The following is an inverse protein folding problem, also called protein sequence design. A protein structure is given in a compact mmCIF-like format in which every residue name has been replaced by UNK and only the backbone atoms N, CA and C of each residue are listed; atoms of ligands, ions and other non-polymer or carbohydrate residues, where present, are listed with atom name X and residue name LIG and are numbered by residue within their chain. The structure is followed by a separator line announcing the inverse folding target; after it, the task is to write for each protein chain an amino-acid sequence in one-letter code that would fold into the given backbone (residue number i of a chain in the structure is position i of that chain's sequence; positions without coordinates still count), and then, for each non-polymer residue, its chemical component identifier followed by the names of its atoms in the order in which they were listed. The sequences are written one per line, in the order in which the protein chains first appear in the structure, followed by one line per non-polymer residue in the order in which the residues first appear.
data_IF_464863308766
#
_entry.id   IF_464863308766
#
_cell.length_a   1.000
_cell.length_b   1.000
_cell.length_c   1.000
_cell.angle_alpha   90.00
_cell.angle_beta   90.00
_cell.angle_gamma   90.00
#
_symmetry.space_group_name_H-M   'P 1'
#
loop_
_entity.id
_entity.type
_entity.pdbx_description
1 polymer ?
#
# COMPACT_ATOMS: atom_id res chain seq x y z
N UNK A 1 23.01 24.28 -17.09
CA UNK A 1 22.59 23.23 -16.91
C UNK A 1 23.27 21.86 -17.70
N UNK A 2 24.19 20.81 -17.12
CA UNK A 2 24.98 19.87 -17.47
C UNK A 2 23.86 19.59 -19.01
N UNK A 3 24.43 19.02 -20.16
CA UNK A 3 23.89 18.67 -20.85
C UNK A 3 23.32 16.95 -21.06
N UNK A 4 22.42 16.59 -19.89
CA UNK A 4 22.05 15.19 -19.45
C UNK A 4 21.14 14.85 -20.49
N UNK A 5 21.38 13.74 -21.13
CA UNK A 5 20.37 13.18 -21.85
C UNK A 5 19.29 12.67 -21.28
N UNK A 6 18.02 12.68 -22.38
CA UNK A 6 16.82 12.60 -21.09
C UNK A 6 16.65 11.29 -20.81
N UNK A 7 17.23 10.23 -21.37
CA UNK A 7 17.13 9.08 -20.56
C UNK A 7 18.12 8.71 -19.05
N UNK A 8 19.00 9.76 -19.06
CA UNK A 8 19.55 9.93 -17.69
C UNK A 8 19.16 10.62 -16.86
N UNK A 9 17.98 11.62 -17.16
CA UNK A 9 16.96 12.29 -16.29
C UNK A 9 15.46 11.20 -15.95
N UNK A 10 15.90 10.06 -16.82
CA UNK A 10 14.23 8.99 -16.09
C UNK A 10 15.46 7.84 -15.34
N UNK A 11 16.46 7.63 -15.71
CA UNK A 11 17.54 6.81 -14.46
C UNK A 11 17.50 7.96 -13.37
N UNK A 12 17.66 9.12 -13.29
CA UNK A 12 17.89 9.74 -12.25
C UNK A 12 16.69 9.61 -11.35
N UNK A 13 15.95 10.14 -11.96
CA UNK A 13 14.29 10.17 -11.34
C UNK A 13 14.03 8.91 -10.67
N UNK A 14 14.18 7.74 -11.15
CA UNK A 14 13.60 6.65 -10.93
C UNK A 14 14.42 5.94 -9.73
N UNK A 15 15.90 5.73 -9.91
CA UNK A 15 16.65 5.44 -8.61
C UNK A 15 16.89 6.62 -7.85
N UNK A 16 16.58 7.83 -8.27
CA UNK A 16 16.95 8.81 -7.36
C UNK A 16 15.81 8.67 -6.07
N UNK A 17 14.96 8.12 -6.96
CA UNK A 17 13.08 8.05 -6.23
C UNK A 17 13.44 6.92 -5.28
N UNK A 18 13.59 5.93 -5.61
CA UNK A 18 13.98 4.49 -4.98
C UNK A 18 14.22 4.62 -3.57
N UNK A 19 16.41 5.46 -3.82
CA UNK A 19 17.18 5.91 -3.17
C UNK A 19 16.17 6.77 -2.23
N UNK A 20 15.85 7.75 -2.25
CA UNK A 20 14.98 8.69 -1.46
C UNK A 20 13.58 7.93 -0.47
N UNK A 21 13.20 7.05 -1.19
CA UNK A 21 11.64 5.97 -0.49
C UNK A 21 12.48 5.43 0.30
N UNK A 22 13.36 4.62 0.45
CA UNK A 22 14.25 3.96 1.04
C UNK A 22 15.05 4.71 2.00
N UNK A 23 15.70 6.04 2.34
CA UNK A 23 16.03 7.11 3.46
C UNK A 23 14.74 7.65 4.14
N UNK A 24 13.44 8.13 3.50
CA UNK A 24 12.39 8.37 4.17
C UNK A 24 11.52 7.11 5.12
N UNK A 25 11.75 5.96 4.04
CA UNK A 25 11.27 4.79 5.34
C UNK A 25 12.03 4.33 6.47
N UNK A 26 13.33 4.54 6.53
CA UNK A 26 14.32 4.20 7.20
C UNK A 26 14.12 5.41 8.92
N UNK A 27 14.36 6.63 8.18
CA UNK A 27 14.00 7.56 8.86
C UNK A 27 12.63 7.67 10.03
N UNK A 28 11.71 7.50 8.77
CA UNK A 28 10.74 7.56 9.86
C UNK A 28 9.72 6.28 10.36
N UNK A 29 10.51 5.17 9.90
CA UNK A 29 10.57 3.67 10.63
C UNK A 29 10.49 3.75 12.34
N UNK A 30 11.61 4.08 12.74
CA UNK A 30 12.11 4.51 14.40
C UNK A 30 10.90 5.05 14.59
N UNK A 31 10.37 6.39 14.85
CA UNK A 31 9.51 7.52 15.51
C UNK A 31 7.85 6.70 15.13
N UNK A 32 7.58 6.13 14.27
CA UNK A 32 6.41 5.51 13.85
C UNK A 32 6.03 4.35 14.66
N UNK A 33 7.35 3.49 15.13
CA UNK A 33 7.19 1.91 15.72
C UNK A 33 7.05 2.47 16.97
N UNK A 34 7.86 3.55 17.32
CA UNK A 34 7.42 4.32 18.74
C UNK A 34 6.37 4.59 18.79
N UNK A 35 5.69 5.47 17.68
CA UNK A 35 4.68 5.85 18.28
C UNK A 35 3.06 4.51 18.31
N UNK A 36 3.36 3.54 17.44
CA UNK A 36 2.46 2.34 17.56
C UNK A 36 2.46 1.61 19.17
N UNK A 37 3.94 1.54 19.48
CA UNK A 37 4.05 1.05 21.01
C UNK A 37 3.13 2.37 21.42
N UNK A 38 3.46 3.53 21.49
CA UNK A 38 2.82 4.24 22.72
C UNK A 38 1.01 4.37 22.76
N UNK A 39 0.78 3.88 21.59
CA UNK A 39 -0.91 3.96 21.48
C UNK A 39 -1.51 2.41 21.86
N UNK A 40 -0.54 1.65 21.94
CA UNK A 40 -0.91 0.07 22.12
C UNK A 40 -1.32 -0.60 20.62
N UNK A 41 -0.75 -0.12 19.68
CA UNK A 41 -1.93 -0.22 18.36
C UNK A 41 -0.86 -1.83 18.28
N UNK A 42 -1.31 -2.94 18.42
CA UNK A 42 -0.81 -4.12 18.73
C UNK A 42 -1.72 -5.34 17.67
N UNK A 43 -1.35 -6.09 17.54
CA UNK A 43 -2.36 -7.26 16.72
C UNK A 43 -3.28 -8.58 18.17
N UNK A 44 -4.37 -7.90 18.05
CA UNK A 44 -4.82 -8.98 18.73
C UNK A 44 -5.36 -10.33 18.38
N UNK A 45 -5.11 -11.48 18.59
CA UNK A 45 -5.05 -12.91 18.49
C UNK A 45 -6.73 -13.03 18.24
N UNK A 46 -7.09 -13.89 17.13
CA UNK A 46 -8.42 -14.17 17.00
C UNK A 46 -8.70 -15.19 18.17
N UNK A 47 -9.64 -15.76 18.17
CA UNK A 47 -10.16 -16.52 19.60
C UNK A 47 -11.01 -17.43 19.30
N UNK A 48 -11.70 -17.35 17.95
CA UNK A 48 -13.13 -17.95 17.54
C UNK A 48 -12.86 -17.86 15.74
N UNK A 49 -12.55 -18.71 15.30
CA UNK A 49 -12.88 -19.23 13.87
C UNK A 49 -14.43 -19.02 12.83
N UNK A 50 -14.52 -18.85 11.83
CA UNK A 50 -15.13 -18.53 11.19
C UNK A 50 -16.46 -19.66 11.31
N UNK A 51 -16.37 -20.71 11.60
CA UNK A 51 -17.57 -21.91 12.44
C UNK A 51 -17.75 -21.58 13.68
N UNK A 52 -17.35 -20.58 14.15
CA UNK A 52 -18.00 -20.04 15.53
C UNK A 52 -17.09 -21.55 16.52
N UNK A 53 -16.43 -22.12 15.84
CA UNK A 53 -15.20 -22.83 17.07
C UNK A 53 -14.09 -22.31 17.43
N UNK A 54 -13.50 -22.81 18.24
CA UNK A 54 -12.10 -21.85 19.10
C UNK A 54 -10.90 -22.29 17.70
N UNK A 55 -10.26 -20.81 17.47
CA UNK A 55 -9.24 -21.58 16.38
C UNK A 55 -7.74 -21.63 16.52
N UNK A 56 -8.28 -22.99 17.56
CA UNK A 56 -6.73 -23.29 18.21
C UNK A 56 -5.76 -23.55 17.43
N UNK A 57 -6.01 -24.29 16.48
CA UNK A 57 -4.67 -23.89 14.94
C UNK A 57 -4.03 -22.90 14.60
N UNK A 58 -4.72 -21.87 14.44
CA UNK A 58 -4.49 -20.50 14.46
C UNK A 58 -3.94 -19.83 15.47
N UNK A 59 -4.41 -20.11 16.66
CA UNK A 59 -4.03 -19.34 17.87
C UNK A 59 -2.68 -20.03 18.17
N UNK A 60 -2.44 -21.39 17.83
CA UNK A 60 -0.92 -21.95 18.51
C UNK A 60 0.00 -21.03 17.40
N UNK A 61 -0.28 -21.11 16.36
CA UNK A 61 0.43 -20.28 14.84
C UNK A 61 0.46 -19.35 15.36
N UNK A 62 -0.13 -18.30 15.90
CA UNK A 62 0.17 -16.75 15.77
C UNK A 62 0.67 -16.14 16.95
N UNK A 63 0.58 -17.22 18.09
CA UNK A 63 0.62 -16.45 19.65
C UNK A 63 1.83 -15.67 19.82
N UNK A 64 3.16 -16.40 18.89
CA UNK A 64 4.57 -15.61 19.04
C UNK A 64 4.27 -14.10 18.60
N UNK A 65 3.32 -13.76 17.95
CA UNK A 65 2.68 -12.56 17.01
C UNK A 65 2.29 -11.57 17.66
N UNK A 66 1.47 -11.85 18.86
CA UNK A 66 0.89 -10.93 19.62
C UNK A 66 1.72 -10.05 20.60
N UNK A 67 0.77 -8.84 19.93
CA UNK A 67 1.56 -7.32 20.46
C UNK A 67 2.02 -6.90 19.97
N UNK A 68 2.46 -7.64 18.96
CA UNK A 68 3.25 -7.09 17.68
C UNK A 68 2.56 -5.75 16.66
N UNK A 69 3.41 -4.13 16.71
CA UNK A 69 2.73 -3.39 16.52
C UNK A 69 2.02 -3.36 14.94
N UNK A 70 0.77 -3.15 14.62
CA UNK A 70 0.23 -3.72 13.52
C UNK A 70 -0.01 -2.26 12.61
N UNK A 71 -0.42 -2.37 11.35
CA UNK A 71 -0.73 -0.73 10.78
C UNK A 71 1.04 -0.38 10.11
N UNK A 72 1.96 -1.51 9.82
CA UNK A 72 2.73 -0.83 8.91
C UNK A 72 2.44 -0.39 7.02
N UNK A 73 1.65 -0.63 6.80
CA UNK A 73 1.36 -0.15 5.89
C UNK A 73 1.32 1.19 5.69
N UNK A 74 1.02 1.86 7.03
CA UNK A 74 1.00 3.21 7.24
C UNK A 74 2.52 3.95 7.22
N UNK A 75 3.51 2.99 7.08
CA UNK A 75 4.67 3.72 6.81
C UNK A 75 5.19 4.00 5.43
N UNK A 76 4.56 2.84 4.50
CA UNK A 76 4.71 2.42 3.03
C UNK A 76 3.97 3.73 2.03
N UNK A 77 2.72 3.89 2.73
CA UNK A 77 1.80 4.71 1.29
C UNK A 77 2.25 6.14 2.36
N UNK A 78 2.71 6.44 3.54
CA UNK A 78 3.46 7.62 3.61
C UNK A 78 4.89 7.91 3.10
N UNK A 79 5.45 7.17 2.78
CA UNK A 79 6.33 7.03 1.99
C UNK A 79 6.61 7.56 0.69
N UNK A 80 5.84 6.70 -0.21
CA UNK A 80 5.17 6.93 -1.17
C UNK A 80 4.88 8.61 -1.51
N UNK A 81 3.26 8.76 -0.43
CA UNK A 81 3.06 9.77 -1.11
C UNK A 81 4.39 10.95 -0.69
N UNK A 82 5.29 11.12 -0.25
CA UNK A 82 6.42 12.00 0.51
C UNK A 82 7.09 11.89 -0.62
N UNK A 83 7.41 10.86 -1.62
CA UNK A 83 8.30 10.60 -2.71
C UNK A 83 7.80 10.93 -4.07
N UNK A 84 6.31 10.73 -3.79
CA UNK A 84 5.20 11.39 -5.09
C UNK A 84 5.55 12.93 -5.32
N UNK A 85 5.03 13.38 -3.79
CA UNK A 85 4.75 15.03 -3.53
C UNK A 85 6.56 15.63 -3.93
N UNK A 86 7.37 14.90 -3.81
CA UNK A 86 9.10 15.15 -4.10
C UNK A 86 8.89 15.72 -5.15
N UNK A 87 8.65 14.32 -5.83
CA UNK A 87 8.49 14.30 -7.66
C UNK A 87 8.01 15.47 -8.26
N UNK A 88 6.58 15.79 -7.84
CA UNK A 88 5.89 17.25 -8.26
C UNK A 88 6.52 17.99 -8.13
N UNK A 89 7.16 18.35 -7.01
CA UNK A 89 8.05 19.59 -6.61
C UNK A 89 9.19 20.04 -7.31
N UNK A 90 10.23 18.91 -8.17
CA UNK A 90 11.25 19.04 -8.59
C UNK A 90 10.62 19.34 -10.30
N UNK A 91 9.23 18.28 -10.38
CA UNK A 91 8.95 18.81 -12.16
C UNK A 91 8.97 20.70 -12.15
N UNK A 92 8.08 20.52 -11.11
CA UNK A 92 7.38 22.15 -11.51
C UNK A 92 8.51 23.22 -11.27
N UNK A 93 9.94 23.06 -10.19
CA UNK A 93 11.29 23.61 -10.44
C UNK A 93 11.84 23.59 -11.33
N UNK A 94 11.17 22.39 -12.69
CA UNK A 94 12.40 22.59 -13.95
C UNK A 94 13.37 21.54 -13.97
N UNK A 95 13.48 20.90 -12.82
CA UNK A 95 15.03 19.99 -12.51
C UNK A 95 14.24 18.22 -13.66
N UNK A 96 12.87 18.24 -13.64
CA UNK A 96 13.02 16.93 -14.19
C UNK A 96 11.48 17.11 -15.43
N UNK A 97 11.22 17.17 -16.67
CA UNK A 97 10.43 16.76 -17.26
C UNK A 97 8.99 15.98 -16.64
N UNK A 98 9.02 15.32 -16.32
CA UNK A 98 8.25 14.38 -15.81
C UNK A 98 8.26 14.16 -14.29
N UNK A 99 7.35 13.72 -14.31
CA UNK A 99 6.59 13.51 -12.37
C UNK A 99 6.56 11.91 -12.15
N UNK A 100 6.88 11.50 -10.77
CA UNK A 100 5.99 10.60 -10.72
C UNK A 100 4.26 10.14 -10.63
N UNK A 101 3.87 11.84 -10.87
CA UNK A 101 2.54 11.74 -10.75
C UNK A 101 2.01 12.19 -12.37
N UNK A 102 2.05 11.02 -13.00
CA UNK A 102 1.48 11.04 -14.32
C UNK A 102 0.53 9.65 -14.78
N UNK A 103 -0.54 10.36 -15.86
CA UNK A 103 -1.64 9.76 -15.63
C UNK A 103 -1.47 8.50 -16.72
N UNK A 104 -0.89 8.72 -17.65
CA UNK A 104 -0.43 7.33 -18.31
C UNK A 104 0.16 5.89 -18.06
N UNK A 105 1.14 6.63 -16.41
CA UNK A 105 1.55 5.32 -16.24
C UNK A 105 1.56 4.82 -14.22
N UNK A 106 1.00 5.98 -13.64
CA UNK A 106 1.02 5.63 -12.31
C UNK A 106 -0.20 6.23 -11.32
N UNK A 107 -0.63 6.82 -12.38
CA UNK A 107 -2.53 6.70 -11.56
C UNK A 107 -3.15 5.69 -11.37
N UNK A 108 -2.89 4.33 -11.97
CA UNK A 108 -4.04 2.96 -11.87
C UNK A 108 -2.88 2.62 -10.49
N UNK A 109 -1.82 2.66 -10.32
CA UNK A 109 -1.06 2.06 -9.10
C UNK A 109 -1.37 3.00 -7.98
N UNK A 110 -1.29 4.09 -8.47
CA UNK A 110 -1.23 5.38 -7.04
C UNK A 110 -2.72 4.91 -6.45
N UNK A 111 -4.13 4.56 -7.39
CA UNK A 111 -5.45 4.49 -7.02
C UNK A 111 -5.43 3.20 -6.69
N UNK A 112 -5.11 2.03 -7.09
CA UNK A 112 -4.83 0.58 -6.52
C UNK A 112 -4.85 0.79 -4.94
N UNK A 113 -3.19 1.55 -4.85
CA UNK A 113 -2.66 1.17 -3.57
C UNK A 113 -3.54 2.01 -2.61
N UNK A 114 -3.90 3.52 -2.79
CA UNK A 114 -5.33 3.80 -2.28
C UNK A 114 -6.18 3.20 -1.33
N UNK A 115 -6.88 2.56 -2.23
CA UNK A 115 -7.90 2.07 -2.20
C UNK A 115 -7.84 0.47 -1.35
N UNK A 116 -6.39 -0.22 -1.61
CA UNK A 116 -6.45 -1.16 -0.57
C UNK A 116 -5.68 -0.71 0.14
N UNK A 117 -4.76 -0.17 0.64
CA UNK A 117 -4.75 0.91 1.83
C UNK A 117 -5.73 1.29 2.89
N UNK A 118 -7.11 1.98 2.22
CA UNK A 118 -7.67 2.45 2.75
C UNK A 118 -8.85 1.19 3.50
N UNK A 119 -8.65 -0.12 2.54
CA UNK A 119 -9.60 -1.03 3.01
C UNK A 119 -8.40 -2.24 3.87
N UNK A 120 -7.19 -1.95 3.96
CA UNK A 120 -6.19 -2.24 5.08
C UNK A 120 -6.36 -2.01 6.10
N UNK A 121 -6.31 -0.24 6.64
CA UNK A 121 -6.40 0.47 7.42
C UNK A 121 -7.72 0.34 8.26
N UNK A 122 -9.31 0.03 7.70
CA UNK A 122 -10.16 -0.25 7.81
C UNK A 122 -10.28 -1.77 8.84
N UNK A 123 -9.59 -2.81 8.27
CA UNK A 123 -9.31 -3.90 8.30
C UNK A 123 -8.52 -4.12 9.55
N UNK A 124 -7.32 -3.34 10.06
CA UNK A 124 -6.35 -3.21 11.24
C UNK A 124 -7.41 -2.66 12.18
N UNK A 125 -7.86 -1.48 12.18
CA UNK A 125 -8.45 -0.54 13.12
C UNK A 125 -10.13 -1.35 13.16
N UNK A 126 -10.92 -1.68 12.65
CA UNK A 126 -11.89 -3.08 13.85
C UNK A 126 -11.06 -4.05 14.11
N UNK A 127 -10.01 -4.59 14.04
CA UNK A 127 -9.09 -5.75 14.27
C UNK A 127 -8.66 -5.35 16.19
N UNK A 128 -8.51 -4.02 16.06
CA UNK A 128 -7.91 -2.85 16.84
C UNK A 128 -8.98 -2.74 18.09
N UNK A 129 -9.79 -2.05 17.74
CA UNK A 129 -11.35 -2.26 18.22
C UNK A 129 -11.66 -3.46 19.32
N UNK A 130 -11.67 -4.13 18.68
CA UNK A 130 -12.17 -5.79 18.74
C UNK A 130 -13.89 -5.65 18.44
N UNK A 131 -13.82 -4.93 17.01
CA UNK A 131 -15.62 -4.98 16.85
C UNK A 131 -15.54 -6.18 15.71
N UNK A 132 -16.44 -6.73 15.68
CA UNK A 132 -16.97 -8.68 14.97
C UNK A 132 -16.49 -9.12 15.91
N UNK A 133 -17.14 -10.43 15.86
CA UNK A 133 -17.20 -11.78 16.28
C UNK A 133 -16.00 -12.74 15.69
N UNK A 134 -15.43 -11.87 14.74
CA UNK A 134 -14.06 -12.77 14.39
C UNK A 134 -12.70 -11.55 14.84
N UNK A 135 -13.51 -10.44 15.56
CA UNK A 135 -11.71 -9.79 15.79
C UNK A 135 -11.13 -8.85 14.30
N UNK A 136 -11.70 -8.24 13.32
CA UNK A 136 -11.44 -7.70 12.10
C UNK A 136 -12.32 -8.14 11.46
N UNK A 137 -12.35 -7.47 9.89
CA UNK A 137 -13.14 -7.20 8.69
C UNK A 137 -13.42 -9.05 8.44
N UNK A 138 -14.45 -9.62 8.25
CA UNK A 138 -15.29 -11.24 7.86
C UNK A 138 -14.82 -10.87 6.65
N UNK A 139 -14.28 -12.26 6.16
CA UNK A 139 -13.73 -12.75 4.81
C UNK A 139 -14.75 -12.58 3.75
N UNK A 140 -15.77 -12.28 3.70
CA UNK A 140 -16.68 -12.81 2.89
C UNK A 140 -16.57 -11.00 2.30
N UNK A 141 -17.38 -9.62 3.59
CA UNK A 141 -16.80 -8.70 3.20
C UNK A 141 -15.61 -8.29 2.58
N UNK A 142 -14.51 -8.83 2.64
CA UNK A 142 -12.98 -8.41 2.54
C UNK A 142 -12.89 -8.08 0.92
N UNK A 143 -13.38 -10.06 0.76
CA UNK A 143 -13.43 -10.59 -0.71
C UNK A 143 -14.35 -10.09 -1.32
N UNK A 144 -15.61 -9.31 -1.11
CA UNK A 144 -16.18 -8.60 -1.97
C UNK A 144 -15.64 -7.09 -2.35
N UNK A 145 -14.77 -6.56 -1.43
CA UNK A 145 -14.45 -5.26 -1.49
C UNK A 145 -13.44 -5.38 -2.47
N UNK A 146 -12.77 -6.20 -2.27
CA UNK A 146 -11.27 -6.90 -3.23
C UNK A 146 -11.47 -6.65 -4.63
N UNK A 147 -12.63 -7.68 -4.66
CA UNK A 147 -12.90 -8.09 -6.37
C UNK A 147 -13.77 -6.61 -6.58
N UNK A 148 -14.64 -6.21 -6.22
CA UNK A 148 -15.29 -4.75 -6.59
C UNK A 148 -13.93 -4.03 -7.05
N UNK A 149 -13.08 -3.58 -6.15
CA UNK A 149 -11.33 -2.64 -6.57
C UNK A 149 -11.12 -3.48 -8.04
N UNK A 150 -11.26 -4.67 -7.85
CA UNK A 150 -9.95 -5.40 -8.92
C UNK A 150 -11.03 -5.06 -10.19
N UNK A 151 -12.49 -5.18 -10.21
CA UNK A 151 -13.21 -4.87 -11.21
C UNK A 151 -13.26 -3.63 -11.80
N UNK A 152 -13.58 -2.83 -11.09
CA UNK A 152 -13.18 -1.32 -11.30
C UNK A 152 -11.52 -0.80 -12.15
N UNK A 153 -10.54 -1.61 -11.96
CA UNK A 153 -9.35 -1.77 -12.26
C UNK A 153 -9.39 -1.94 -13.80
N UNK A 154 -10.21 -3.51 -13.92
CA UNK A 154 -10.33 -4.05 -14.87
C UNK A 154 -11.40 -3.24 -16.21
N UNK A 155 -12.40 -2.58 -15.68
CA UNK A 155 -13.23 -1.93 -15.89
C UNK A 155 -12.37 -0.52 -16.69
N UNK A 156 -11.81 0.01 -15.93
CA UNK A 156 -10.69 1.24 -16.57
C UNK A 156 -9.85 1.09 -17.39
N UNK A 157 -8.89 -0.11 -17.40
CA UNK A 157 -8.46 -0.91 -18.59
C UNK A 157 -9.08 -1.02 -19.62
N UNK A 158 -9.99 -1.53 -19.56
CA UNK A 158 -11.11 -2.06 -20.71
C UNK A 158 -11.15 -0.28 -21.27
N UNK A 159 -12.22 0.48 -20.54
CA UNK A 159 -13.02 1.76 -21.34
C UNK A 159 -12.05 3.09 -20.97
N UNK A 160 -10.76 2.87 -20.47
CA UNK A 160 -9.93 4.36 -20.71
C UNK A 160 -8.75 4.05 -21.21
N UNK A 161 -8.08 2.18 -21.48
CA UNK A 161 -6.84 2.55 -22.02
C UNK A 161 -6.75 1.31 -23.12
N UNK A 162 -8.08 0.78 -23.56
CA UNK A 162 -8.49 0.24 -24.56
C UNK A 162 -7.62 -1.33 -25.09
N UNK A 163 -7.56 -1.76 -23.41
CA UNK A 163 -6.95 -3.33 -23.55
C UNK A 163 -8.24 -3.97 -23.73
N UNK A 164 -8.02 -4.72 -24.21
CA UNK A 164 -8.95 -6.32 -25.22
C UNK A 164 -8.29 -6.87 -25.26
N UNK A 165 -6.54 -7.04 -25.10
CA UNK A 165 -5.99 -7.73 -25.83
C UNK A 165 -5.72 -8.68 -24.83
N UNK A 166 -4.90 -10.14 -24.75
CA UNK A 166 -4.13 -10.78 -23.48
C UNK A 166 -3.04 -11.04 -24.31
N UNK A 167 -1.42 -10.22 -23.88
CA UNK A 167 -0.25 -10.55 -24.51
C UNK A 167 0.10 -11.61 -23.89
N UNK A 168 0.91 -12.68 -24.35
CA UNK A 168 1.92 -13.33 -24.42
C UNK A 168 3.22 -13.28 -24.54
N UNK A 169 4.07 -12.95 -23.64
CA UNK A 169 5.39 -12.32 -23.16
C UNK A 169 6.08 -13.72 -23.52
N UNK A 170 6.62 -13.58 -25.63
CA UNK A 170 7.39 -14.20 -26.14
C UNK A 170 6.80 -15.44 -27.40
N UNK A 171 5.59 -14.90 -27.46
CA UNK A 171 4.91 -15.31 -29.00
C UNK A 171 4.04 -13.72 -29.20
#
# INVERSE_FOLDING_TARGET
MFPITDTARHLILIFGSFGLAFVVALALAKPFITLLHKYKIGKQIRELGMDGRKAELFNQLHQKKSGTPTMGGILIWATAIIVIGFSIILNKLGYFEHSLWNRSETFLPVFTLITVAILGALDDYFNIRGWGTSKGINVKPKLFWLTLFAGLGAWWFYAKLGYDAIHLPGI
#
